data_IF_135893489985
#
_entry.id   IF_135893489985
#
_cell.length_a   1.000
_cell.length_b   1.000
_cell.length_c   1.000
_cell.angle_alpha   90.00
_cell.angle_beta   90.00
_cell.angle_gamma   90.00
#
_symmetry.space_group_name_H-M   'P 1'
#
loop_
_entity.id
_entity.type
_entity.pdbx_description
1 polymer ?
#
# COMPACT_ATOMS: atom_id res chain seq x y z
N UNK A 1 17.71 8.36 12.38
CA UNK A 1 17.64 6.63 12.30
C UNK A 1 16.08 6.15 12.78
N UNK A 2 15.17 6.07 11.00
CA UNK A 2 13.85 5.79 11.37
C UNK A 2 13.84 4.66 11.63
N UNK A 3 12.76 3.96 12.90
CA UNK A 3 12.68 2.44 13.04
C UNK A 3 11.91 2.21 11.95
N UNK A 4 12.26 0.93 11.35
CA UNK A 4 11.46 0.16 10.48
C UNK A 4 10.65 -0.73 11.22
N UNK A 5 9.30 -0.26 10.72
CA UNK A 5 8.09 -1.23 11.27
C UNK A 5 8.15 -2.16 11.64
N UNK A 6 8.27 -2.79 12.83
CA UNK A 6 8.01 -4.39 13.53
C UNK A 6 7.05 -4.61 12.31
N UNK A 7 7.73 -6.26 12.46
CA UNK A 7 6.53 -7.26 11.67
C UNK A 7 4.74 -7.17 12.48
N UNK A 8 4.33 -7.03 14.00
CA UNK A 8 3.43 -6.84 14.25
C UNK A 8 2.98 -5.31 14.32
N UNK A 9 3.41 -4.58 13.67
CA UNK A 9 2.87 -2.96 12.95
C UNK A 9 2.90 -3.25 12.02
N UNK A 10 3.30 -3.95 10.72
CA UNK A 10 2.61 -3.92 9.97
C UNK A 10 1.80 -4.78 9.67
N UNK A 11 1.56 -6.14 10.03
CA UNK A 11 0.35 -6.86 10.66
C UNK A 11 -1.03 -6.15 10.79
N UNK A 12 -0.61 -5.16 12.37
CA UNK A 12 -1.88 -4.62 12.62
C UNK A 12 -2.30 -3.61 11.78
N UNK A 13 -1.46 -2.57 10.92
CA UNK A 13 -1.85 -1.69 10.03
C UNK A 13 -2.44 -2.73 8.75
N UNK A 14 -2.10 -3.67 8.12
CA UNK A 14 -2.75 -4.52 7.30
C UNK A 14 -4.47 -4.96 7.95
N UNK A 15 -4.45 -4.94 9.24
CA UNK A 15 -5.92 -5.81 9.75
C UNK A 15 -6.30 -4.75 9.83
N UNK A 16 -5.93 -3.35 10.52
CA UNK A 16 -6.58 -2.12 10.23
C UNK A 16 -7.41 -1.53 8.97
N UNK A 17 -6.73 -1.70 7.83
CA UNK A 17 -7.14 -1.01 6.55
C UNK A 17 -8.30 -2.21 5.97
N UNK A 18 -7.85 -3.91 6.29
CA UNK A 18 -8.93 -4.48 5.66
C UNK A 18 -10.11 -3.79 6.45
N UNK A 19 -10.27 -3.96 7.76
CA UNK A 19 -11.94 -3.10 8.24
C UNK A 19 -11.90 -1.71 7.85
N UNK A 20 -11.35 -0.99 7.52
CA UNK A 20 -11.77 0.59 6.85
C UNK A 20 -12.21 0.00 5.40
N UNK A 21 -11.44 -1.21 4.58
CA UNK A 21 -12.39 -1.27 3.05
C UNK A 21 -13.64 -2.35 3.18
N UNK A 22 -13.30 -2.95 4.39
CA UNK A 22 -15.06 -3.52 4.34
C UNK A 22 -16.47 -2.96 4.98
N UNK A 23 -15.92 -1.31 5.85
CA UNK A 23 -16.48 -0.49 5.96
C UNK A 23 -16.84 0.46 4.81
N UNK A 24 -16.22 0.46 3.87
CA UNK A 24 -16.40 1.32 2.69
C UNK A 24 -17.23 0.04 1.21
N UNK A 25 -16.89 -0.86 1.91
CA UNK A 25 -17.97 -1.46 0.89
C UNK A 25 -19.13 -2.07 1.37
N UNK A 26 -19.63 -1.56 2.34
CA UNK A 26 -20.74 -1.79 3.07
C UNK A 26 -21.47 0.09 3.40
N UNK A 27 -20.77 0.74 2.76
CA UNK A 27 -20.89 2.24 2.75
C UNK A 27 -21.38 3.29 4.07
N UNK A 28 -20.34 2.51 5.37
CA UNK A 28 -20.15 2.79 6.47
C UNK A 28 -18.98 4.24 6.69
N UNK A 29 -18.18 3.69 5.86
CA UNK A 29 -17.21 4.61 5.57
C UNK A 29 -17.31 5.56 4.15
N UNK A 30 -17.69 6.97 4.46
CA UNK A 30 -18.18 7.59 3.59
C UNK A 30 -16.89 8.80 3.49
N UNK A 31 -16.31 9.18 1.90
CA UNK A 31 -15.70 10.32 2.10
C UNK A 31 -15.88 10.94 1.28
N UNK A 32 -15.92 12.63 1.29
CA UNK A 32 -15.49 13.68 0.44
C UNK A 32 -15.11 13.28 -1.41
N UNK A 33 -15.63 13.23 -2.28
CA UNK A 33 -14.66 13.24 -3.36
C UNK A 33 -13.49 13.48 -3.30
N UNK A 34 -13.49 14.77 -3.22
CA UNK A 34 -12.61 15.57 -3.62
C UNK A 34 -11.00 15.23 -2.69
N UNK A 35 -11.30 14.87 -1.72
CA UNK A 35 -10.56 14.86 -0.54
C UNK A 35 -10.17 12.83 -0.62
N UNK A 36 -10.97 12.25 -0.92
CA UNK A 36 -10.57 11.01 -1.02
C UNK A 36 -9.76 11.06 -2.54
N UNK A 37 -10.25 11.51 -3.11
CA UNK A 37 -9.56 11.42 -4.92
C UNK A 37 -8.12 11.62 -4.52
N UNK A 38 -7.79 12.90 -3.84
CA UNK A 38 -6.66 13.52 -3.09
C UNK A 38 -5.54 12.65 -2.30
N UNK A 39 -6.48 11.63 -1.95
CA UNK A 39 -5.73 10.84 -0.91
C UNK A 39 -5.24 9.62 -1.74
N UNK A 40 -6.42 9.22 -2.66
CA UNK A 40 -5.79 7.85 -3.34
C UNK A 40 -4.87 8.31 -4.26
N UNK A 41 -4.75 9.67 -4.86
CA UNK A 41 -3.68 9.97 -5.53
C UNK A 41 -2.14 9.83 -4.76
N UNK A 42 -1.91 10.06 -3.39
CA UNK A 42 -1.32 10.41 -2.41
C UNK A 42 -0.42 9.05 -3.06
N UNK A 43 -1.34 7.69 -2.36
CA UNK A 43 -1.41 6.46 -2.36
C UNK A 43 -0.85 5.74 -3.51
N UNK A 44 -1.71 6.22 -4.42
CA UNK A 44 -1.06 5.71 -6.17
C UNK A 44 0.44 5.88 -6.32
N UNK A 45 0.74 7.54 -5.80
CA UNK A 45 1.72 8.14 -6.01
C UNK A 45 3.17 7.32 -4.90
N UNK A 46 2.72 7.11 -3.87
CA UNK A 46 3.57 5.82 -3.35
C UNK A 46 4.04 4.58 -3.50
N UNK A 47 2.63 4.09 -4.16
CA UNK A 47 2.80 2.54 -4.88
C UNK A 47 4.29 2.96 -5.72
N UNK A 48 3.88 3.76 -6.45
CA UNK A 48 5.26 3.78 -7.76
C UNK A 48 6.72 3.59 -7.18
N UNK A 49 6.50 4.67 -6.39
CA UNK A 49 8.09 5.05 -5.28
C UNK A 49 8.65 3.70 -4.71
N UNK A 50 7.54 3.24 -4.16
CA UNK A 50 7.87 1.49 -3.36
C UNK A 50 7.91 0.63 -4.34
N UNK A 51 7.54 0.59 -5.61
CA UNK A 51 7.74 -0.30 -7.17
C UNK A 51 8.90 -0.09 -7.02
N UNK A 52 9.86 1.23 -7.71
CA UNK A 52 11.20 1.79 -7.48
C UNK A 52 12.07 1.41 -6.96
N UNK A 53 11.75 1.19 -5.57
CA UNK A 53 12.51 0.77 -4.62
C UNK A 53 12.73 -0.76 -5.06
N UNK A 54 11.52 -1.49 -5.02
CA UNK A 54 11.81 -2.76 -5.53
C UNK A 54 12.96 -3.60 -6.48
N UNK A 55 12.74 -2.41 -7.84
CA UNK A 55 13.74 -2.66 -8.93
C UNK A 55 15.24 -2.74 -8.70
N UNK A 56 15.47 -1.48 -7.61
CA UNK A 56 16.70 -0.98 -6.70
C UNK A 56 17.14 -2.21 -6.04
N UNK A 57 16.59 -2.99 -5.25
CA UNK A 57 16.55 -3.92 -4.21
C UNK A 57 17.17 -5.17 -5.40
N UNK A 58 16.59 -5.54 -6.47
CA UNK A 58 17.01 -6.27 -7.46
C UNK A 58 18.53 -6.35 -7.69
N UNK A 59 18.91 -4.59 -7.42
CA UNK A 59 20.26 -4.57 -7.99
C UNK A 59 21.36 -4.93 -7.07
N UNK A 60 20.52 -4.61 -5.30
CA UNK A 60 21.58 -5.15 -4.70
C UNK A 60 21.36 -6.69 -4.68
N UNK A 61 20.92 -7.57 -5.01
CA UNK A 61 21.03 -9.35 -4.63
C UNK A 61 22.28 -9.73 -5.66
N UNK A 62 22.94 -8.65 -6.94
CA UNK A 62 24.26 -9.02 -7.47
C UNK A 62 24.93 -7.71 -6.78
N UNK A 63 25.06 -7.15 -5.72
CA UNK A 63 25.98 -7.01 -4.75
C UNK A 63 27.46 -7.45 -5.24
N UNK A 64 28.72 -6.62 -5.35
CA UNK A 64 29.85 -7.03 -5.96
C UNK A 64 30.92 -6.47 -5.03
N UNK A 65 32.13 -6.45 -5.54
CA UNK A 65 33.64 -5.58 -4.64
C UNK A 65 33.67 -5.81 -3.24
N UNK A 66 33.70 -7.33 -2.55
CA UNK A 66 34.16 -7.86 -1.10
C UNK A 66 35.53 -8.25 -1.11
N UNK A 67 35.69 -8.45 -2.47
CA UNK A 67 36.73 -9.24 -2.14
C UNK A 67 37.06 -11.19 -2.78
N UNK A 68 38.17 -11.77 -2.10
CA UNK A 68 38.12 -13.23 -2.63
C UNK A 68 38.59 -13.82 -1.36
N UNK A 69 38.81 -13.07 -0.24
CA UNK A 69 38.62 -13.80 1.16
C UNK A 69 37.29 -14.79 1.38
N UNK A 70 37.29 -15.95 1.92
CA UNK A 70 36.53 -16.88 1.92
C UNK A 70 35.34 -15.55 3.07
N UNK A 71 35.70 -15.03 3.89
CA UNK A 71 35.02 -14.06 4.73
C UNK A 71 33.72 -13.15 3.73
N UNK A 72 34.68 -12.43 2.80
CA UNK A 72 34.43 -11.82 2.01
C UNK A 72 33.37 -12.41 1.37
N UNK A 73 33.52 -13.48 0.65
CA UNK A 73 32.15 -13.98 0.03
C UNK A 73 30.77 -14.45 1.05
N UNK A 74 31.26 -14.48 2.14
CA UNK A 74 30.47 -15.28 3.04
C UNK A 74 29.71 -14.09 3.24
N UNK A 75 30.33 -12.42 3.17
CA UNK A 75 29.65 -11.40 3.46
C UNK A 75 28.64 -10.61 2.38
N UNK A 76 29.06 -11.03 1.21
CA UNK A 76 28.40 -10.43 -0.23
C UNK A 76 27.09 -11.61 0.04
N UNK A 77 27.22 -12.91 0.24
CA UNK A 77 26.20 -13.86 0.27
C UNK A 77 24.94 -13.07 1.05
N UNK A 78 25.60 -13.07 2.49
CA UNK A 78 24.56 -12.18 3.26
C UNK A 78 24.09 -10.91 3.15
N UNK A 79 24.35 -10.03 2.22
CA UNK A 79 23.93 -8.88 1.91
C UNK A 79 23.38 -8.87 0.62
N UNK A 80 23.55 -9.74 -0.07
CA UNK A 80 22.74 -10.18 -1.26
C UNK A 80 21.54 -10.91 -0.39
N UNK A 81 21.19 -11.31 0.37
CA UNK A 81 20.34 -12.23 1.51
C UNK A 81 19.45 -11.18 1.67
N UNK A 82 19.94 -10.15 2.66
CA UNK A 82 19.18 -9.59 2.80
C UNK A 82 18.37 -8.43 1.99
N UNK A 83 19.10 -8.29 0.76
CA UNK A 83 18.16 -7.74 -0.24
C UNK A 83 17.01 -8.50 -0.57
N UNK A 84 16.72 -9.64 -0.71
CA UNK A 84 16.22 -10.51 -1.45
C UNK A 84 15.31 -11.81 -0.94
N UNK A 85 16.19 -12.59 -0.37
CA UNK A 85 15.82 -13.67 0.04
C UNK A 85 15.45 -14.21 1.51
N UNK A 86 16.30 -13.57 2.50
CA UNK A 86 16.15 -13.23 3.81
C UNK A 86 14.86 -13.38 4.33
N UNK A 87 14.62 -13.98 5.57
CA UNK A 87 12.76 -13.79 5.95
C UNK A 87 12.36 -12.17 6.55
N UNK A 88 13.53 -11.16 6.59
CA UNK A 88 13.67 -9.85 7.18
C UNK A 88 14.25 -9.26 6.08
N UNK A 89 14.19 -9.96 4.42
CA UNK A 89 15.02 -8.96 3.94
C UNK A 89 14.04 -7.45 3.11
N UNK A 90 14.40 -6.65 2.87
CA UNK A 90 14.16 -5.37 1.88
C UNK A 90 12.99 -5.82 1.15
N UNK A 91 13.36 -6.37 0.20
CA UNK A 91 11.97 -6.85 -0.72
C UNK A 91 11.02 -7.17 0.18
N UNK A 92 10.68 -8.22 0.87
CA UNK A 92 9.95 -8.51 1.52
C UNK A 92 8.92 -7.54 1.96
N UNK A 93 10.02 -6.69 3.25
CA UNK A 93 8.95 -5.43 3.75
C UNK A 93 8.94 -4.53 2.78
N UNK A 94 9.25 -4.57 1.54
CA UNK A 94 8.69 -3.70 0.81
C UNK A 94 7.26 -3.93 0.32
N UNK A 95 7.39 -5.05 0.12
CA UNK A 95 6.11 -6.07 -0.16
C UNK A 95 5.05 -5.67 0.32
N UNK A 96 5.35 -6.02 1.34
CA UNK A 96 4.43 -5.79 2.84
C UNK A 96 4.15 -4.42 2.95
N UNK A 97 4.68 -3.24 2.44
CA UNK A 97 4.41 -1.85 2.39
C UNK A 97 3.55 -1.58 1.27
N UNK A 98 3.63 -2.39 0.11
CA UNK A 98 3.36 -2.16 -1.11
C UNK A 98 1.45 -2.92 -1.22
N UNK A 99 1.49 -3.98 -0.41
CA UNK A 99 0.36 -4.62 0.50
C UNK A 99 -1.04 -3.98 0.73
N UNK A 100 -0.25 -3.34 1.99
CA UNK A 100 -1.08 -1.84 2.76
C UNK A 100 -1.56 -0.67 1.86
N UNK A 101 -0.79 -0.11 0.97
CA UNK A 101 -0.30 0.83 0.43
C UNK A 101 -1.83 0.88 -0.27
N UNK A 102 -1.91 -0.56 -1.39
CA UNK A 102 -2.63 -0.84 -2.32
C UNK A 102 -4.06 -0.95 -1.71
N UNK A 103 -4.27 -1.42 -0.33
CA UNK A 103 -5.49 -1.31 0.03
C UNK A 103 -5.65 -0.05 0.63
N UNK A 104 -5.24 0.64 1.30
CA UNK A 104 -5.65 1.97 1.17
C UNK A 104 -6.08 2.71 -0.16
N UNK A 105 -5.19 2.84 -1.01
CA UNK A 105 -6.01 3.12 -2.23
C UNK A 105 -7.43 2.62 -2.61
N UNK A 106 -7.69 1.28 -2.66
CA UNK A 106 -8.74 0.55 -2.99
C UNK A 106 -9.82 1.32 -2.46
N UNK A 107 -9.21 1.23 -0.88
CA UNK A 107 -10.47 1.94 -0.18
C UNK A 107 -10.95 3.19 -0.03
N UNK A 108 -10.32 4.02 -0.58
CA UNK A 108 -10.77 5.26 -0.74
C UNK A 108 -11.18 5.44 -2.35
N UNK A 109 -11.15 4.51 -3.02
CA UNK A 109 -11.42 4.57 -4.37
C UNK A 109 -13.41 4.27 -3.92
N UNK A 110 -13.21 3.10 -3.40
CA UNK A 110 -14.65 2.53 -2.53
C UNK A 110 -15.27 3.49 -1.78
N UNK A 111 -14.74 4.16 -1.04
CA UNK A 111 -15.54 5.51 0.24
C UNK A 111 -16.00 6.39 -0.76
N UNK A 112 -15.22 6.64 -2.18
CA UNK A 112 -16.08 7.69 -2.99
C UNK A 112 -17.15 7.23 -3.53
N UNK A 113 -17.13 6.41 -4.45
CA UNK A 113 -18.12 5.69 -5.31
C UNK A 113 -19.37 5.68 -4.61
N UNK A 114 -19.52 5.24 -3.31
CA UNK A 114 -20.65 4.99 -2.59
C UNK A 114 -21.48 6.71 -2.54
N UNK A 115 -20.62 7.37 -2.39
CA UNK A 115 -21.48 8.88 -2.32
C UNK A 115 -22.62 9.42 -3.70
N UNK A 116 -21.42 9.25 -4.60
CA UNK A 116 -21.94 9.19 -5.97
C UNK A 116 -23.45 8.21 -6.19
N UNK A 117 -23.39 7.17 -5.99
CA UNK A 117 -24.09 6.01 -6.12
C UNK A 117 -25.39 6.78 -5.50
N UNK A 118 -25.31 6.80 -3.60
CA UNK A 118 -26.34 7.48 -3.08
C UNK A 118 -26.67 8.88 -3.86
N UNK A 119 -26.32 9.66 -3.69
CA UNK A 119 -26.69 10.93 -4.16
C UNK A 119 -27.33 10.96 -5.79
N UNK A 120 -26.92 10.20 -6.47
CA UNK A 120 -27.80 9.77 -8.05
C UNK A 120 -29.04 9.40 -7.48
N UNK A 121 -29.45 8.56 -6.42
CA UNK A 121 -30.59 7.91 -5.92
C UNK A 121 -31.27 8.92 -5.78
N UNK A 122 -30.71 9.53 -4.60
CA UNK A 122 -31.64 10.15 -3.57
C UNK A 122 -32.01 11.55 -4.52
N UNK A 123 -31.22 12.02 -5.82
CA UNK A 123 -31.72 13.22 -6.78
C UNK A 123 -32.57 12.41 -7.62
N UNK A 124 -32.41 11.07 -8.01
CA UNK A 124 -33.57 10.57 -8.59
C UNK A 124 -34.96 10.65 -8.22
N UNK A 125 -34.81 9.86 -6.63
CA UNK A 125 -36.39 9.80 -6.15
C UNK A 125 -36.78 11.25 -5.88
N UNK A 126 -36.24 12.34 -5.31
CA UNK A 126 -36.31 13.76 -5.23
C UNK A 126 -37.18 14.46 -6.43
N UNK A 127 -36.37 14.21 -7.77
CA UNK A 127 -36.84 14.47 -8.78
C UNK A 127 -38.06 14.31 -9.13
N UNK A 128 -38.44 12.54 -9.03
CA UNK A 128 -39.77 11.94 -9.31
C UNK A 128 -41.01 12.50 -8.37
N UNK A 129 -40.76 12.58 -6.67
CA UNK A 129 -41.30 13.72 -6.04
C UNK A 129 -42.10 15.03 -6.49
N UNK A 130 -41.02 15.81 -6.95
CA UNK A 130 -41.18 17.28 -7.12
C UNK A 130 -41.85 17.42 -7.69
N UNK A 131 -42.59 16.44 -9.00
CA UNK A 131 -43.35 16.37 -10.04
C UNK A 131 -44.06 15.93 -10.18
N UNK A 132 -44.99 15.80 -8.70
CA UNK A 132 -46.52 15.14 -8.50
C UNK A 132 -47.39 16.54 -7.97
#
# INVERSE_FOLDING_TARGET
MTETPSETEMSGMLSHWKGLKTQAENGELRMDPQIGSALKARADAMLTELDLMVFDVKALEHVSGFGTLGSAVALQKKFAAKATTADDSAQKRLQESIDIVKLMSETYELAIRRIEETDQSTAGTLGQTGTQ
#
